data_IF_669188961266
#
_entry.id   IF_669188961266
#
_cell.length_a   1.000
_cell.length_b   1.000
_cell.length_c   1.000
_cell.angle_alpha   90.00
_cell.angle_beta   90.00
_cell.angle_gamma   90.00
#
_symmetry.space_group_name_H-M   'P 1'
#
loop_
_entity.id
_entity.type
_entity.pdbx_description
1 polymer ?
#
# COMPACT_ATOMS: atom_id res chain seq x y z
N UNK A 1 13.16 35.57 -5.20
CA UNK A 1 12.01 35.89 -4.64
C UNK A 1 10.98 34.65 -5.03
N UNK A 2 10.83 33.61 -4.23
CA UNK A 2 10.28 32.56 -4.66
C UNK A 2 9.00 32.80 -3.98
N UNK A 3 8.10 32.80 -4.71
CA UNK A 3 6.43 32.86 -4.36
C UNK A 3 5.83 31.63 -3.86
N UNK A 4 6.16 31.48 -2.97
CA UNK A 4 5.47 30.43 -1.56
C UNK A 4 3.25 30.66 -2.47
N UNK A 5 3.18 30.16 -3.22
CA UNK A 5 2.12 29.59 -3.74
C UNK A 5 1.27 28.66 -2.25
N UNK A 6 0.71 29.53 -1.56
CA UNK A 6 -0.26 28.75 -0.01
C UNK A 6 -1.55 28.58 -0.86
N UNK A 7 -1.32 26.92 -0.94
CA UNK A 7 -2.73 26.13 -1.17
C UNK A 7 -3.74 25.68 -0.08
N UNK A 8 -4.96 27.24 -0.64
CA UNK A 8 -5.90 27.13 0.30
C UNK A 8 -6.40 25.48 0.49
N UNK A 9 -6.15 24.55 1.44
CA UNK A 9 -6.83 23.42 1.63
C UNK A 9 -8.37 23.19 1.20
N UNK A 10 -8.73 22.20 0.74
CA UNK A 10 -9.48 21.69 -0.42
C UNK A 10 -10.80 21.98 0.62
N UNK A 11 -11.95 22.77 0.01
CA UNK A 11 -13.42 22.25 0.67
C UNK A 11 -13.55 21.03 0.52
N UNK A 12 -14.27 20.42 2.02
CA UNK A 12 -14.37 18.67 1.41
C UNK A 12 -15.77 18.75 0.16
N UNK A 13 -15.59 18.09 -1.18
CA UNK A 13 -16.68 17.99 -2.00
C UNK A 13 -17.62 17.25 -1.33
N UNK A 14 -18.80 17.76 -1.66
CA UNK A 14 -20.62 17.27 -1.18
C UNK A 14 -21.36 16.49 -2.15
N UNK A 15 -21.41 17.35 -3.51
CA UNK A 15 -21.91 17.03 -4.27
C UNK A 15 -21.56 15.12 -4.93
N UNK A 16 -22.64 14.43 -4.57
CA UNK A 16 -23.08 13.19 -4.57
C UNK A 16 -22.27 12.43 -5.90
N UNK A 17 -22.70 13.30 -7.15
CA UNK A 17 -22.35 12.49 -8.12
C UNK A 17 -21.12 12.54 -8.04
N UNK A 18 -20.45 13.78 -7.94
CA UNK A 18 -18.94 13.75 -8.03
C UNK A 18 -17.95 13.05 -7.26
N UNK A 19 -18.16 12.98 -5.96
CA UNK A 19 -17.79 11.90 -4.75
C UNK A 19 -18.21 10.60 -5.39
N UNK A 20 -18.74 10.18 -6.06
CA UNK A 20 -19.53 8.38 -6.84
C UNK A 20 -18.51 8.32 -7.62
N UNK A 21 -18.15 9.29 -8.58
CA UNK A 21 -17.80 9.42 -10.11
C UNK A 21 -16.06 9.50 -9.46
N UNK A 22 -15.68 10.35 -8.84
CA UNK A 22 -14.22 10.54 -8.45
C UNK A 22 -13.46 9.92 -7.47
N UNK A 23 -14.05 8.77 -7.24
CA UNK A 23 -14.08 7.55 -5.99
C UNK A 23 -12.39 6.98 -7.01
N UNK A 24 -11.75 7.00 -5.99
CA UNK A 24 -10.48 5.93 -6.43
C UNK A 24 -10.76 4.68 -6.78
N UNK A 25 -10.33 4.19 -7.94
CA UNK A 25 -10.65 2.55 -8.17
C UNK A 25 -9.43 1.55 -8.06
N UNK A 26 -8.83 2.13 -7.52
CA UNK A 26 -7.18 1.65 -7.27
C UNK A 26 -6.19 1.62 -6.02
N UNK A 27 -5.63 0.86 -5.50
CA UNK A 27 -4.57 1.43 -4.13
C UNK A 27 -3.28 0.52 -4.03
N UNK A 28 -2.24 1.21 -3.81
CA UNK A 28 -1.22 0.40 -3.87
C UNK A 28 -0.70 0.33 -2.65
N UNK A 29 -0.44 -0.41 -1.88
CA UNK A 29 0.08 -0.84 -0.52
C UNK A 29 1.90 -0.73 -0.46
N UNK A 30 2.76 -0.19 -0.04
CA UNK A 30 4.07 -0.17 -0.22
C UNK A 30 4.43 -0.72 1.29
N UNK A 31 5.13 -2.17 1.33
CA UNK A 31 5.36 -2.24 2.62
C UNK A 31 6.98 -2.23 3.04
N UNK A 32 7.30 -1.43 3.83
CA UNK A 32 8.95 -0.57 3.89
C UNK A 32 9.50 -1.87 5.18
N UNK A 33 10.79 -2.37 5.01
CA UNK A 33 11.74 -2.73 6.11
C UNK A 33 13.08 -2.55 5.77
N UNK A 34 13.54 -2.74 7.05
CA UNK A 34 15.19 -2.40 6.73
C UNK A 34 15.63 -3.75 6.13
N UNK A 35 16.57 -3.49 5.30
CA UNK A 35 17.75 -4.51 4.53
C UNK A 35 18.60 -4.78 5.42
N UNK A 36 18.99 -4.24 6.52
CA UNK A 36 19.90 -4.47 7.68
C UNK A 36 19.42 -5.26 8.68
N UNK A 37 18.26 -5.59 8.33
CA UNK A 37 17.73 -6.21 9.37
C UNK A 37 16.88 -7.60 8.72
N UNK A 38 17.62 -9.03 9.07
CA UNK A 38 17.21 -9.98 8.57
C UNK A 38 15.99 -10.41 9.02
N UNK A 39 15.65 -10.09 9.96
CA UNK A 39 14.18 -10.95 10.62
C UNK A 39 13.03 -9.59 10.21
N UNK A 40 13.35 -8.16 9.88
CA UNK A 40 12.32 -7.14 9.15
C UNK A 40 12.28 -7.88 7.66
N UNK A 41 13.62 -8.21 6.90
CA UNK A 41 13.40 -8.55 5.41
C UNK A 41 12.70 -10.41 5.94
N UNK A 42 13.17 -11.21 6.69
CA UNK A 42 12.04 -12.18 6.73
C UNK A 42 10.65 -11.92 6.71
N UNK A 43 10.51 -11.31 7.83
CA UNK A 43 9.17 -10.72 8.33
C UNK A 43 7.99 -10.09 7.07
N UNK A 44 8.97 -9.41 6.48
CA UNK A 44 8.10 -8.30 5.54
C UNK A 44 7.96 -9.60 4.14
N UNK A 45 8.65 -10.45 4.11
CA UNK A 45 8.56 -11.81 2.74
C UNK A 45 7.81 -12.57 3.49
N UNK A 46 7.53 -12.98 4.49
CA UNK A 46 6.35 -13.78 5.28
C UNK A 46 5.11 -13.29 5.15
N UNK A 47 5.20 -12.05 5.09
CA UNK A 47 3.66 -11.15 5.25
C UNK A 47 3.19 -11.56 3.55
N UNK A 48 4.52 -11.32 2.25
CA UNK A 48 3.88 -11.42 1.38
C UNK A 48 3.26 -12.50 0.63
N UNK A 49 4.06 -13.91 1.32
CA UNK A 49 3.69 -15.08 1.04
C UNK A 49 2.49 -15.43 1.81
N UNK A 50 1.99 -15.02 2.70
CA UNK A 50 0.87 -14.81 3.01
C UNK A 50 -0.55 -14.37 2.49
N UNK A 51 -0.09 -13.06 2.35
CA UNK A 51 -1.22 -12.26 1.31
C UNK A 51 -1.31 -12.78 -0.42
N UNK A 52 -0.55 -13.66 -0.95
CA UNK A 52 -0.03 -14.41 -2.40
C UNK A 52 -1.03 -15.73 -1.97
N UNK A 53 -0.99 -16.59 -0.33
CA UNK A 53 -1.96 -18.09 -0.22
C UNK A 53 -3.72 -17.17 0.07
N UNK A 54 -3.56 -16.51 0.63
CA UNK A 54 -5.25 -15.85 0.82
C UNK A 54 -5.87 -15.47 -0.55
N UNK A 55 -4.79 -15.09 -1.21
CA UNK A 55 -5.67 -14.33 -2.69
C UNK A 55 -6.17 -15.25 -3.52
N UNK A 56 -5.32 -16.17 -3.32
CA UNK A 56 -5.24 -17.66 -4.20
C UNK A 56 -6.52 -18.32 -3.64
N UNK A 57 -6.37 -18.03 -2.11
CA UNK A 57 -7.55 -18.91 -1.98
C UNK A 57 -8.77 -18.25 -1.96
N UNK A 58 -8.92 -17.02 -2.25
CA UNK A 58 -10.30 -16.50 -2.62
C UNK A 58 -10.77 -15.34 -1.51
N UNK A 59 -9.66 -14.68 -0.53
CA UNK A 59 -9.99 -13.82 0.63
C UNK A 59 -10.70 -12.62 0.34
N UNK A 60 -9.48 -12.15 -1.09
CA UNK A 60 -9.27 -11.05 -1.64
C UNK A 60 -8.65 -10.77 -2.70
N UNK A 61 -8.86 -9.88 -3.68
CA UNK A 61 -8.45 -9.51 -4.62
C UNK A 61 -6.95 -8.55 -4.23
N UNK A 62 -5.85 -9.30 -3.98
CA UNK A 62 -4.12 -8.53 -4.08
C UNK A 62 -2.90 -9.07 -4.87
N UNK A 63 -2.65 -8.15 -5.96
CA UNK A 63 -1.38 -8.24 -6.81
C UNK A 63 -0.22 -7.56 -6.32
N UNK A 64 0.66 -8.62 -5.89
CA UNK A 64 1.91 -8.13 -5.63
C UNK A 64 2.78 -8.04 -6.68
N UNK A 65 3.17 -6.84 -7.00
CA UNK A 65 4.30 -6.61 -8.09
C UNK A 65 5.19 -7.26 -8.18
N UNK A 66 5.89 -7.49 -8.83
CA UNK A 66 7.11 -9.15 -9.17
C UNK A 66 8.23 -8.96 -8.79
N UNK A 67 8.28 -7.76 -8.43
CA UNK A 67 10.09 -6.90 -7.50
C UNK A 67 9.98 -7.24 -6.16
N UNK A 68 10.53 -7.26 -5.57
CA UNK A 68 11.02 -6.93 -4.05
C UNK A 68 12.12 -5.89 -4.55
N UNK A 69 12.14 -4.32 -3.42
CA UNK A 69 13.15 -4.25 -4.18
C UNK A 69 14.07 -3.62 -2.21
N UNK A 70 15.61 -4.37 -2.98
CA UNK A 70 16.53 -4.83 -2.31
C UNK A 70 17.32 -3.30 -2.08
N UNK A 71 16.87 -1.88 -2.24
CA UNK A 71 17.00 -0.42 -2.04
C UNK A 71 16.23 0.38 -2.58
N UNK A 72 16.51 1.44 -2.05
CA UNK A 72 15.83 2.71 -2.62
C UNK A 72 15.68 2.45 -3.89
N UNK A 73 14.00 2.82 -4.42
CA UNK A 73 14.06 3.21 -5.54
C UNK A 73 12.70 3.95 -5.82
N UNK A 74 12.87 4.82 -6.48
CA UNK A 74 11.97 6.11 -6.62
C UNK A 74 11.34 6.45 -5.54
N UNK A 75 10.07 6.70 -5.25
CA UNK A 75 9.71 7.38 -3.99
C UNK A 75 9.64 6.35 -2.86
N UNK A 76 10.14 5.46 -2.67
CA UNK A 76 10.67 4.29 -2.08
C UNK A 76 11.83 4.35 -1.51
N UNK A 77 12.05 4.75 -0.05
CA UNK A 77 13.42 5.11 0.68
C UNK A 77 13.96 3.99 1.78
N UNK A 78 13.67 3.03 1.65
CA UNK A 78 14.18 1.62 2.17
C UNK A 78 13.73 0.62 1.03
N UNK A 79 13.95 -0.57 1.43
CA UNK A 79 13.71 -1.84 0.92
C UNK A 79 12.01 -1.70 1.09
N UNK A 80 11.31 -2.41 0.45
CA UNK A 80 10.00 -2.69 -0.24
C UNK A 80 9.27 -3.41 -1.05
N UNK A 81 7.78 -3.95 -1.27
CA UNK A 81 7.41 -4.28 -2.15
C UNK A 81 6.03 -4.10 -2.36
N UNK A 82 5.60 -3.61 -2.95
CA UNK A 82 4.26 -3.46 -3.54
C UNK A 82 3.01 -4.39 -3.73
N UNK A 83 1.40 -4.01 -3.11
CA UNK A 83 0.86 -4.93 -3.37
C UNK A 83 -0.54 -3.69 -3.94
N UNK A 84 -0.86 -3.88 -5.21
CA UNK A 84 -1.97 -3.52 -6.01
C UNK A 84 -3.07 -4.32 -5.66
N UNK A 85 -4.16 -3.39 -5.21
CA UNK A 85 -5.37 -3.81 -4.76
C UNK A 85 -6.71 -3.14 -5.73
N UNK A 86 -7.83 -3.14 -5.95
CA UNK A 86 -9.16 -2.64 -6.23
C UNK A 86 -9.37 -2.32 -5.01
N UNK A 87 -10.55 -1.30 -5.30
CA UNK A 87 -11.47 -0.46 -4.25
C UNK A 87 -12.56 -1.62 -3.59
N UNK A 88 -12.67 -2.36 -4.45
CA UNK A 88 -13.28 -3.21 -3.86
C UNK A 88 -12.74 -4.28 -2.56
N UNK A 89 -11.53 -4.76 -2.84
CA UNK A 89 -10.75 -5.23 -1.65
C UNK A 89 -9.92 -3.99 -0.98
N UNK A 90 -9.73 -2.99 -0.61
CA UNK A 90 -9.25 -2.04 0.02
C UNK A 90 -9.54 -2.52 1.62
N UNK A 91 -10.43 -2.56 1.56
CA UNK A 91 -10.98 -2.44 3.35
C UNK A 91 -10.26 -3.98 3.40
N UNK A 92 -10.55 -4.66 3.22
CA UNK A 92 -10.02 -6.16 3.47
C UNK A 92 -8.62 -6.46 3.65
N UNK A 93 -7.90 -6.20 2.52
CA UNK A 93 -6.46 -6.06 2.66
C UNK A 93 -6.10 -5.42 3.63
N UNK A 94 -6.87 -3.52 3.24
CA UNK A 94 -5.96 -3.12 4.79
C UNK A 94 -6.01 -3.29 6.05
N UNK A 95 -7.30 -4.21 6.44
CA UNK A 95 -7.48 -4.51 7.85
C UNK A 95 -6.22 -5.89 8.28
N UNK A 96 -6.49 -6.36 7.19
CA UNK A 96 -5.59 -7.55 7.37
C UNK A 96 -3.73 -7.32 7.14
N UNK A 97 -3.37 -6.28 6.74
CA UNK A 97 -2.42 -5.71 6.43
C UNK A 97 -1.74 -5.26 8.33
N UNK A 98 -2.91 -4.32 9.04
CA UNK A 98 -3.00 -3.40 9.92
C UNK A 98 -2.74 -4.79 10.98
N UNK A 99 -3.51 -5.91 11.04
CA UNK A 99 -3.67 -6.94 12.02
C UNK A 99 -2.29 -7.72 12.17
N UNK A 100 -1.67 -8.28 11.42
CA UNK A 100 -0.79 -8.76 10.83
C UNK A 100 1.04 -8.44 10.40
N UNK A 101 0.81 -7.18 10.08
CA UNK A 101 2.24 -6.98 9.66
C UNK A 101 3.49 -6.26 10.88
N UNK A 102 2.98 -6.94 12.17
CA UNK A 102 3.76 -6.43 13.29
C UNK A 102 4.40 -5.13 13.38
N UNK A 103 5.65 -5.31 13.16
CA UNK A 103 6.88 -4.16 13.09
C UNK A 103 7.07 -3.09 12.20
N UNK A 104 6.36 -3.93 10.69
CA UNK A 104 6.98 -3.15 9.33
C UNK A 104 6.35 -2.28 9.13
N UNK A 105 6.69 -1.52 8.31
CA UNK A 105 6.19 0.12 7.82
C UNK A 105 5.14 -0.13 6.69
#
# INVERSE_FOLDING_TARGET
>A
MTMVTHSTPPTPQSDLKTVVESRTREWHFHIYFLLQSPQETAAALALRDAVLRLRRDGAFVAVPLFRVNEYPIGPHPAGSYEIWVPDSSFSDVFFYLAANRGNLR
#
